data_IF_110622342066
#
_entry.id   IF_110622342066
#
_cell.length_a   1.000
_cell.length_b   1.000
_cell.length_c   1.000
_cell.angle_alpha   90.00
_cell.angle_beta   90.00
_cell.angle_gamma   90.00
#
_symmetry.space_group_name_H-M   'P 1'
#
loop_
_entity.id
_entity.type
_entity.pdbx_description
1 polymer ?
#
# COMPACT_ATOMS: atom_id res chain seq x y z
N UNK A 1 -0.41 12.90 -9.57
CA UNK A 1 -1.87 12.68 -9.56
C UNK A 1 -2.04 10.89 -8.99
N UNK A 2 -3.29 11.24 -8.27
CA UNK A 2 -3.83 9.04 -7.96
C UNK A 2 -4.17 8.98 -9.23
N UNK A 3 -4.34 7.36 -9.38
CA UNK A 3 -4.61 6.82 -10.38
C UNK A 3 -6.47 7.05 -10.49
N UNK A 4 -6.90 6.93 -11.44
CA UNK A 4 -8.67 7.40 -11.24
C UNK A 4 -9.29 6.50 -10.41
N UNK A 5 -9.16 4.97 -10.45
CA UNK A 5 -9.89 4.28 -9.73
C UNK A 5 -9.52 4.37 -8.05
N UNK A 6 -8.07 5.05 -7.96
CA UNK A 6 -7.91 4.99 -5.87
C UNK A 6 -8.34 6.60 -6.36
N UNK A 7 -7.97 6.98 -6.83
CA UNK A 7 -8.46 8.63 -6.53
C UNK A 7 -10.26 8.45 -5.98
N UNK A 8 -11.10 7.80 -7.26
CA UNK A 8 -12.55 7.69 -6.90
C UNK A 8 -12.95 7.08 -5.30
N UNK A 9 -11.76 6.63 -5.08
CA UNK A 9 -11.94 5.42 -3.59
C UNK A 9 -11.72 5.99 -3.01
N UNK A 10 -10.84 7.37 -2.81
CA UNK A 10 -9.96 7.87 -1.95
C UNK A 10 -11.10 8.43 -1.41
N UNK A 11 -11.81 9.34 -2.39
CA UNK A 11 -12.96 10.49 -2.57
C UNK A 11 -14.49 9.41 -1.82
N UNK A 12 -14.55 8.76 -1.80
CA UNK A 12 -15.42 8.12 -1.04
C UNK A 12 -15.65 7.55 0.45
N UNK A 13 -14.24 7.56 0.49
CA UNK A 13 -14.05 7.00 2.12
C UNK A 13 -13.42 7.69 2.56
N UNK A 14 -12.56 8.71 2.69
CA UNK A 14 -11.63 9.17 3.85
C UNK A 14 -10.56 8.22 3.62
N UNK A 15 -9.18 8.15 5.06
CA UNK A 15 -8.75 7.47 5.22
C UNK A 15 -9.29 6.66 6.55
N UNK A 16 -9.10 5.67 6.56
CA UNK A 16 -9.68 4.55 7.65
C UNK A 16 -8.36 4.19 8.50
N UNK A 17 -8.53 3.88 9.38
CA UNK A 17 -7.53 2.72 10.34
C UNK A 17 -7.93 2.08 11.04
N UNK A 18 -7.78 0.78 11.58
CA UNK A 18 -7.98 -0.04 12.51
C UNK A 18 -7.79 0.18 14.07
N UNK A 19 -8.98 -0.05 14.89
CA UNK A 19 -9.20 0.93 16.57
C UNK A 19 -7.53 0.69 17.04
N UNK A 20 -6.83 -0.25 16.38
CA UNK A 20 -5.34 -0.91 17.30
C UNK A 20 -4.36 0.39 16.41
N UNK A 21 -4.93 0.90 15.65
CA UNK A 21 -3.70 2.39 15.13
C UNK A 21 -2.62 1.24 14.35
N UNK A 22 -2.84 0.35 13.62
CA UNK A 22 -1.76 -0.74 12.75
C UNK A 22 -1.52 -1.02 11.66
N UNK A 23 -3.07 -0.70 10.62
CA UNK A 23 -3.22 -0.66 10.23
C UNK A 23 -4.03 1.02 9.13
N UNK A 24 -3.76 1.33 7.82
CA UNK A 24 -4.10 2.25 7.46
C UNK A 24 -4.44 1.82 6.04
N UNK A 25 -5.48 2.67 5.54
CA UNK A 25 -6.03 2.65 4.34
C UNK A 25 -6.12 4.14 3.94
N UNK A 26 -5.37 4.71 3.14
CA UNK A 26 -5.00 6.24 2.73
C UNK A 26 -5.99 7.03 1.84
N UNK A 27 -6.35 7.92 2.67
CA UNK A 27 -7.30 8.84 1.50
C UNK A 27 -6.63 9.86 0.55
N UNK A 28 -7.33 10.93 0.43
CA UNK A 28 -6.71 12.11 -0.63
C UNK A 28 -6.30 12.81 0.13
N UNK A 29 -6.63 12.83 1.45
CA UNK A 29 -5.79 14.18 2.58
C UNK A 29 -4.57 13.60 3.38
N UNK A 30 -4.05 12.13 3.30
CA UNK A 30 -3.16 11.18 3.28
C UNK A 30 -1.85 11.87 1.93
N UNK A 31 -2.42 11.42 0.94
CA UNK A 31 -1.46 11.88 -0.22
C UNK A 31 -1.37 13.00 -0.80
N UNK A 32 -1.95 14.14 0.02
CA UNK A 32 -2.01 15.39 0.01
C UNK A 32 -0.60 15.83 1.06
N UNK A 33 -0.09 14.96 1.79
CA UNK A 33 0.27 15.78 3.12
C UNK A 33 0.14 16.46 4.09
N UNK A 34 -1.39 15.91 4.08
CA UNK A 34 -2.24 17.22 4.96
C UNK A 34 -3.12 16.34 6.19
N UNK A 35 -2.75 14.93 6.16
CA UNK A 35 -3.41 14.21 7.24
C UNK A 35 -2.46 14.34 8.52
N UNK A 36 -2.75 14.03 9.44
CA UNK A 36 -1.75 13.42 11.06
C UNK A 36 -1.83 12.17 10.74
N UNK A 37 -1.98 10.89 10.22
CA UNK A 37 -1.73 9.71 9.99
C UNK A 37 -0.48 9.48 10.24
N UNK A 38 0.01 8.46 11.58
CA UNK A 38 0.96 7.92 12.36
C UNK A 38 2.00 7.54 11.48
N UNK A 39 1.78 6.92 10.19
CA UNK A 39 2.63 6.31 9.32
C UNK A 39 2.02 7.07 7.84
N UNK A 40 2.85 7.71 7.29
CA UNK A 40 3.13 8.23 5.71
C UNK A 40 2.80 7.29 4.50
N UNK A 41 2.07 7.87 3.31
CA UNK A 41 1.63 6.85 2.56
C UNK A 41 2.69 6.31 1.75
N UNK A 42 3.67 7.13 1.89
CA UNK A 42 4.90 6.89 0.92
C UNK A 42 6.11 6.15 2.02
N UNK A 43 5.90 6.09 3.25
CA UNK A 43 6.68 5.17 4.48
C UNK A 43 7.71 4.10 3.64
N UNK A 44 7.26 3.07 2.71
CA UNK A 44 8.21 1.83 2.54
C UNK A 44 9.34 2.64 1.53
N UNK A 45 8.56 3.78 0.50
CA UNK A 45 9.65 4.46 -0.25
C UNK A 45 10.41 4.84 0.48
N UNK A 46 10.61 5.82 1.39
CA UNK A 46 11.38 6.52 2.10
C UNK A 46 12.07 5.91 2.62
N UNK A 47 11.96 4.71 3.24
CA UNK A 47 12.75 3.15 4.11
C UNK A 47 13.68 3.05 2.97
N UNK A 48 12.92 2.81 1.85
CA UNK A 48 13.88 1.67 0.99
C UNK A 48 14.83 3.41 0.33
N UNK A 49 14.50 4.48 0.45
CA UNK A 49 15.63 5.06 -0.32
C UNK A 49 16.73 5.83 1.23
N UNK A 50 16.43 5.64 2.42
CA UNK A 50 17.04 5.76 3.59
C UNK A 50 18.36 4.89 3.66
N UNK A 51 17.60 3.69 3.22
CA UNK A 51 18.87 2.27 3.14
C UNK A 51 19.63 2.43 1.82
N UNK A 52 19.70 3.42 1.06
CA UNK A 52 20.06 3.37 -0.65
C UNK A 52 21.53 3.29 -0.18
N UNK A 53 22.30 2.75 -0.27
CA UNK A 53 23.89 2.76 0.12
C UNK A 53 24.46 3.26 -1.63
N UNK A 54 24.23 2.99 -2.54
CA UNK A 54 24.79 4.01 -3.93
C UNK A 54 23.63 4.31 -4.42
N UNK A 55 23.53 5.66 -5.80
CA UNK A 55 22.46 6.18 -6.95
C UNK A 55 22.11 4.78 -7.53
N UNK A 56 22.81 3.73 -8.02
CA UNK A 56 22.09 2.75 -8.86
C UNK A 56 20.70 2.44 -8.44
N UNK A 57 21.06 2.18 -7.00
CA UNK A 57 19.98 1.44 -5.51
C UNK A 57 19.24 2.65 -5.17
N UNK A 58 19.32 3.85 -5.46
CA UNK A 58 18.14 4.85 -5.23
C UNK A 58 17.78 5.27 -6.63
N UNK A 59 18.22 4.89 -7.89
CA UNK A 59 17.81 4.66 -8.99
C UNK A 59 16.74 3.55 -8.86
N UNK A 60 17.11 2.49 -8.60
CA UNK A 60 16.03 1.23 -8.08
C UNK A 60 14.68 1.62 -7.69
N UNK A 61 14.85 2.09 -6.51
CA UNK A 61 13.49 2.15 -5.34
C UNK A 61 13.05 3.70 -6.05
N UNK A 62 13.42 4.45 -6.94
CA UNK A 62 12.86 5.26 -7.46
C UNK A 62 12.06 4.99 -8.73
N UNK A 63 12.70 4.27 -9.53
CA UNK A 63 11.59 3.29 -10.91
C UNK A 63 10.56 2.45 -10.10
N UNK A 64 10.82 1.88 -9.46
CA UNK A 64 9.69 0.98 -8.69
C UNK A 64 8.92 1.86 -8.46
N UNK A 65 8.85 3.03 -7.49
CA UNK A 65 7.81 3.88 -6.94
C UNK A 65 7.00 4.86 -7.65
N UNK A 66 7.56 5.08 -8.50
CA UNK A 66 7.37 5.49 -9.73
C UNK A 66 5.85 4.54 -10.23
N UNK A 67 5.77 3.65 -10.85
CA UNK A 67 4.95 2.77 -11.04
C UNK A 67 4.14 1.84 -10.21
N UNK A 68 3.99 2.39 -9.12
CA UNK A 68 3.77 2.06 -7.79
C UNK A 68 3.11 3.12 -7.14
N UNK A 69 1.79 3.32 -6.60
CA UNK A 69 1.12 4.27 -5.54
C UNK A 69 0.46 3.75 -4.37
N UNK A 70 1.48 3.53 -3.44
CA UNK A 70 0.74 2.82 -2.16
C UNK A 70 -0.85 3.73 -1.88
N UNK A 71 -1.81 2.47 -1.27
CA UNK A 71 -2.52 2.78 -0.77
C UNK A 71 -3.00 2.20 0.41
N UNK A 72 -2.43 1.59 1.18
CA UNK A 72 -2.49 0.66 2.68
C UNK A 72 -0.91 0.56 3.18
N UNK A 73 -0.98 0.53 4.53
CA UNK A 73 0.09 -0.06 5.30
C UNK A 73 -0.19 -1.31 6.19
N UNK A 74 0.23 -1.53 6.81
CA UNK A 74 0.28 -2.69 8.24
C UNK A 74 1.81 -2.57 8.93
N UNK A 75 1.34 -2.14 10.00
CA UNK A 75 2.72 -2.34 10.94
C UNK A 75 2.17 -3.26 12.08
N UNK A 76 1.41 -4.06 12.02
CA UNK A 76 0.84 -4.70 13.19
C UNK A 76 1.72 -6.03 13.30
N UNK A 77 2.55 -6.59 12.60
CA UNK A 77 3.70 -7.36 12.52
C UNK A 77 4.60 -6.80 11.54
N UNK A 78 5.41 -7.20 11.02
CA UNK A 78 6.58 -7.24 9.65
C UNK A 78 5.39 -5.90 9.11
N UNK A 79 6.42 -4.76 8.75
CA UNK A 79 6.52 -3.34 7.69
C UNK A 79 5.35 -4.19 6.80
N UNK A 80 4.58 -3.94 6.18
CA UNK A 80 3.79 -3.99 4.73
C UNK A 80 2.96 -2.92 4.21
N UNK A 81 2.74 -3.14 2.79
CA UNK A 81 2.12 -1.99 1.83
C UNK A 81 1.35 -2.44 1.00
N UNK A 82 0.08 -1.95 0.45
CA UNK A 82 -0.23 -2.45 -0.50
C UNK A 82 -0.49 -1.29 -1.61
N UNK A 83 -0.24 -1.34 -2.85
CA UNK A 83 -0.03 -0.85 -3.77
C UNK A 83 -0.94 -0.80 -5.03
N UNK A 84 -1.64 -0.04 -5.82
CA UNK A 84 -1.79 0.19 -7.49
C UNK A 84 -0.58 0.38 -8.05
N UNK A 85 -0.51 -0.50 -8.84
CA UNK A 85 0.14 -0.35 -10.64
C UNK A 85 -0.57 0.65 -11.23
N UNK A 86 0.53 1.47 -12.23
CA UNK A 86 0.19 2.38 -13.44
C UNK A 86 -0.61 1.60 -14.31
N UNK A 87 -0.63 0.26 -14.44
CA UNK A 87 -1.68 -1.25 -14.89
C UNK A 87 -2.85 -1.66 -14.20
N UNK A 88 -3.01 -1.21 -13.17
CA UNK A 88 -4.13 -1.59 -12.50
C UNK A 88 -4.19 -2.76 -11.52
N UNK A 89 -3.47 -3.16 -11.59
CA UNK A 89 -3.12 -4.46 -10.88
C UNK A 89 -2.29 -4.09 -9.18
N UNK A 90 -3.09 -4.84 -8.35
CA UNK A 90 -3.28 -4.23 -7.00
C UNK A 90 -1.51 -4.99 -6.36
N UNK A 91 -1.05 -4.66 -5.98
CA UNK A 91 0.26 -5.42 -5.17
C UNK A 91 0.44 -5.31 -3.42
N UNK A 92 0.82 -6.39 -3.00
CA UNK A 92 1.67 -6.69 -1.65
C UNK A 92 2.97 -6.65 -1.70
N UNK A 93 3.77 -5.62 -0.33
CA UNK A 93 4.99 -5.97 -0.63
C UNK A 93 5.60 -5.94 0.74
N UNK A 94 6.39 -6.43 1.29
CA UNK A 94 6.64 -6.55 2.84
C UNK A 94 8.34 -5.84 2.91
N UNK A 95 8.60 -5.66 3.86
CA UNK A 95 9.94 -5.05 4.87
C UNK A 95 10.89 -5.73 5.15
N UNK A 96 12.45 -5.39 5.16
CA UNK A 96 12.84 -4.28 4.70
C UNK A 96 12.51 -4.21 3.01
N UNK A 97 12.72 -5.75 2.29
CA UNK A 97 13.10 -5.63 0.96
C UNK A 97 11.46 -5.05 0.40
N UNK A 98 11.01 -4.51 0.48
CA UNK A 98 9.82 -4.12 -0.50
C UNK A 98 9.40 -3.65 -1.54
N UNK A 99 10.86 -3.76 -2.55
CA UNK A 99 10.61 -3.55 -3.98
C UNK A 99 10.87 -5.30 -4.21
N UNK A 100 11.29 -6.05 -3.85
CA UNK A 100 11.86 -7.12 -4.23
C UNK A 100 10.57 -8.33 -3.41
N UNK A 101 9.78 -7.61 -2.41
CA UNK A 101 8.86 -9.10 -2.01
C UNK A 101 7.38 -8.53 -2.76
N UNK A 102 7.46 -7.17 -3.45
CA UNK A 102 6.51 -7.27 -4.52
C UNK A 102 5.49 -8.19 -5.06
N UNK A 103 4.12 -8.68 -4.37
CA UNK A 103 3.29 -9.53 -4.73
C UNK A 103 2.04 -9.12 -5.92
N UNK A 104 1.60 -9.73 -6.47
CA UNK A 104 0.58 -9.86 -7.28
C UNK A 104 -1.07 -10.23 -6.53
N UNK A 105 -1.38 -9.43 -6.43
CA UNK A 105 -2.77 -9.75 -5.67
C UNK A 105 -4.26 -9.55 -6.35
N UNK A 106 -4.26 -8.93 -7.34
CA UNK A 106 -5.35 -8.59 -8.24
C UNK A 106 -4.87 -7.90 -9.33
N UNK A 107 -5.92 -7.97 -10.58
CA UNK A 107 -6.00 -7.12 -12.07
C UNK A 107 -6.82 -6.32 -11.64
N UNK A 108 -7.47 -5.65 -11.02
CA UNK A 108 -7.85 -4.35 -10.14
C UNK A 108 -8.64 -3.88 -9.03
N UNK A 109 -8.39 -3.08 -8.52
CA UNK A 109 -8.95 -2.15 -7.42
C UNK A 109 -10.23 -2.93 -6.85
N UNK A 110 -11.36 -2.91 -7.62
CA UNK A 110 -12.40 -3.56 -7.55
C UNK A 110 -12.41 -5.34 -7.03
N UNK A 111 -11.69 -5.89 -8.06
CA UNK A 111 -11.25 -7.32 -7.65
C UNK A 111 -10.64 -7.59 -6.53
N UNK A 112 -9.19 -6.67 -6.19
CA UNK A 112 -9.12 -6.97 -5.24
C UNK A 112 -9.63 -6.43 -3.73
N UNK A 113 -10.79 -5.27 -3.65
CA UNK A 113 -11.49 -5.18 -2.45
C UNK A 113 -13.00 -6.15 -2.54
N UNK A 114 -12.89 -7.00 -3.40
CA UNK A 114 -13.76 -7.91 -3.60
C UNK A 114 -13.42 -9.03 -3.02
N UNK A 115 -11.98 -9.51 -3.13
CA UNK A 115 -11.04 -10.44 -2.19
C UNK A 115 -10.55 -10.05 -0.92
N UNK A 116 -10.62 -8.71 -0.68
CA UNK A 116 -10.41 -8.17 0.48
C UNK A 116 -11.30 -8.28 1.39
N UNK A 117 -12.44 -7.89 1.43
CA UNK A 117 -13.67 -8.19 1.99
C UNK A 117 -13.81 -9.69 2.26
N UNK A 118 -13.79 -10.67 1.55
CA UNK A 118 -14.36 -11.92 1.89
C UNK A 118 -13.08 -12.91 2.50
N UNK A 119 -11.72 -12.03 2.52
CA UNK A 119 -10.89 -12.30 3.82
C UNK A 119 -11.27 -11.87 4.79
N UNK A 120 -11.30 -10.57 4.72
CA UNK A 120 -12.08 -10.51 6.50
C UNK A 120 -12.81 -10.76 6.70
N UNK A 121 -14.00 -10.78 6.26
CA UNK A 121 -15.27 -11.77 6.89
C UNK A 121 -15.09 -13.34 6.65
N UNK A 122 -13.66 -14.08 6.80
CA UNK A 122 -13.37 -15.64 6.57
C UNK A 122 -14.45 -16.16 5.73
N UNK A 123 -14.51 -16.05 4.28
CA UNK A 123 -15.36 -16.67 3.34
C UNK A 123 -14.02 -17.12 2.41
N UNK A 124 -12.88 -16.12 2.79
CA UNK A 124 -11.68 -16.93 1.96
C UNK A 124 -10.41 -16.51 3.01
N UNK A 125 -9.35 -17.09 2.59
CA UNK A 125 -7.72 -16.89 3.42
C UNK A 125 -6.99 -16.42 2.05
N UNK A 126 -6.36 -15.34 2.12
CA UNK A 126 -4.98 -15.45 1.64
C UNK A 126 -3.98 -14.57 2.59
N UNK A 127 -3.27 -16.00 2.78
CA UNK A 127 -1.69 -15.90 3.75
C UNK A 127 -1.20 -14.32 3.27
N UNK A 128 -1.45 -13.55 2.46
CA UNK A 128 -0.26 -12.08 1.87
C UNK A 128 -1.23 -11.22 2.64
N UNK A 129 -2.26 -11.73 3.08
CA UNK A 129 -3.64 -10.28 3.70
C UNK A 129 -3.45 -10.33 4.98
N UNK A 130 -3.05 -10.87 5.71
CA UNK A 130 -2.80 -11.54 7.31
C UNK A 130 -2.41 -10.63 8.19
N UNK A 131 -1.83 -9.83 7.74
CA UNK A 131 -1.14 -8.55 8.61
C UNK A 131 -2.48 -7.68 8.14
N UNK A 132 -3.38 -7.05 7.55
CA UNK A 132 -4.07 -6.29 7.10
C UNK A 132 -5.30 -6.56 7.62
N UNK A 133 -5.54 -7.21 9.07
CA UNK A 133 -6.86 -7.51 9.69
C UNK A 133 -7.05 -6.78 10.68
#
# INVERSE_FOLDING_TARGET
MLPAALHAFCAAHGGLQNPAQTVWFYGLADHAGQSDAAFSWDFAQRLSLDAAVSEADTWAVRTFWQAHTPFAASVAGDYAYLALRHDGAVVVGQGPEFEESAEWLADSLPAFFTAFVAHLTGQARDARLLDFG
#
